data_IF_767627795480
#
_entry.id   IF_767627795480
#
_cell.length_a   1.000
_cell.length_b   1.000
_cell.length_c   1.000
_cell.angle_alpha   90.00
_cell.angle_beta   90.00
_cell.angle_gamma   90.00
#
_symmetry.space_group_name_H-M   'P 1'
#
loop_
_entity.id
_entity.type
_entity.pdbx_description
1 polymer ?
#
# COMPACT_ATOMS: atom_id res chain seq x y z
N UNK A 1 -6.88 -15.40 16.12
CA UNK A 1 -5.12 -15.05 15.43
C UNK A 1 -5.23 -14.09 14.42
N UNK A 2 -4.65 -12.95 15.19
CA UNK A 2 -4.54 -11.75 14.94
C UNK A 2 -3.20 -11.28 14.61
N UNK A 3 -3.04 -12.18 13.29
CA UNK A 3 -1.50 -11.84 12.50
C UNK A 3 -1.64 -10.27 12.24
N UNK A 4 -0.49 -9.57 12.41
CA UNK A 4 0.40 -8.14 12.39
C UNK A 4 0.42 -8.42 10.83
N UNK A 5 0.14 -7.69 9.73
CA UNK A 5 0.75 -7.34 8.41
C UNK A 5 1.39 -5.92 8.07
N UNK A 6 2.33 -6.55 7.78
CA UNK A 6 3.31 -5.70 6.98
C UNK A 6 3.82 -5.00 5.62
N UNK A 7 3.91 -3.45 5.52
CA UNK A 7 4.10 -3.11 3.88
C UNK A 7 5.64 -2.90 3.87
N UNK A 8 6.75 -3.73 3.41
CA UNK A 8 7.94 -3.49 3.02
C UNK A 8 7.97 -2.99 1.99
N UNK A 9 8.73 -2.35 1.76
CA UNK A 9 9.07 -1.25 0.52
C UNK A 9 9.98 -0.57 -0.03
N UNK A 10 10.72 -0.43 -0.73
CA UNK A 10 12.07 0.54 -1.29
C UNK A 10 11.52 2.22 -0.78
N UNK A 11 12.23 2.68 -0.12
CA UNK A 11 11.92 3.91 0.05
C UNK A 11 11.74 5.04 -0.92
N UNK A 12 12.27 4.54 -2.48
CA UNK A 12 12.34 5.54 -3.75
C UNK A 12 10.90 5.38 -4.44
N UNK A 13 10.31 3.98 -3.89
CA UNK A 13 9.49 3.66 -4.61
C UNK A 13 7.98 3.70 -4.00
N UNK A 14 8.19 3.64 -2.88
CA UNK A 14 7.15 5.12 -1.75
C UNK A 14 7.36 5.89 -2.10
N UNK A 15 8.32 6.79 -2.04
CA UNK A 15 8.51 8.07 -2.40
C UNK A 15 7.43 8.34 -3.92
N UNK A 16 7.54 7.36 -5.00
CA UNK A 16 7.22 7.33 -6.02
C UNK A 16 5.79 7.43 -6.03
N UNK A 17 5.26 6.24 -5.63
CA UNK A 17 3.80 6.10 -5.44
C UNK A 17 2.97 7.14 -4.70
N UNK A 18 3.46 7.58 -3.15
CA UNK A 18 2.86 8.89 -2.62
C UNK A 18 2.96 10.12 -3.82
N UNK A 19 3.88 10.50 -4.30
CA UNK A 19 3.72 11.44 -5.42
C UNK A 19 2.78 11.28 -6.13
N UNK A 20 2.60 9.86 -6.78
CA UNK A 20 1.46 9.80 -7.70
C UNK A 20 0.30 10.00 -7.51
N UNK A 21 -0.01 9.91 -5.92
CA UNK A 21 -1.51 9.39 -5.15
C UNK A 21 -2.25 10.71 -4.82
N UNK A 22 -1.21 12.09 -4.03
CA UNK A 22 -0.74 12.86 -3.44
C UNK A 22 -0.82 13.77 -4.26
N UNK A 23 -1.52 14.66 -4.65
CA UNK A 23 -1.25 16.12 -5.91
C UNK A 23 -0.42 16.97 -4.95
N UNK A 24 0.86 17.73 -5.09
CA UNK A 24 1.59 19.11 -4.42
C UNK A 24 2.34 18.23 -4.07
N UNK A 25 3.42 19.17 -3.27
CA UNK A 25 4.24 18.47 -2.75
C UNK A 25 3.99 19.05 -1.41
N UNK A 26 4.12 17.89 -0.84
CA UNK A 26 3.74 17.75 0.76
C UNK A 26 4.96 17.36 1.90
N UNK A 27 4.96 18.20 2.92
CA UNK A 27 5.84 18.03 4.27
C UNK A 27 5.19 16.63 4.84
N UNK A 28 4.41 16.18 4.62
CA UNK A 28 3.80 15.17 6.00
C UNK A 28 2.92 14.58 4.64
N UNK A 29 3.07 13.11 4.24
CA UNK A 29 2.24 12.29 3.75
C UNK A 29 1.28 11.46 4.58
N UNK A 30 -0.35 11.41 4.68
CA UNK A 30 -0.96 10.84 5.57
C UNK A 30 -1.57 9.47 4.42
N UNK A 31 -1.17 8.21 5.44
CA UNK A 31 -1.15 6.85 4.33
C UNK A 31 -1.97 5.97 5.28
N UNK A 32 -3.21 5.34 4.87
CA UNK A 32 -4.19 4.55 5.11
C UNK A 32 -3.86 3.46 4.36
N UNK A 33 -3.42 2.23 4.68
CA UNK A 33 -3.41 1.03 3.75
C UNK A 33 -4.27 -0.21 4.78
N UNK A 34 -5.60 -0.71 3.53
CA UNK A 34 -6.47 -1.77 3.70
C UNK A 34 -5.65 -2.57 3.00
N UNK A 35 -5.80 -3.64 4.08
CA UNK A 35 -6.10 -5.50 3.13
C UNK A 35 -7.36 -6.09 3.24
N UNK A 36 -7.56 -6.39 2.10
CA UNK A 36 -9.00 -7.11 1.96
C UNK A 36 -9.13 -8.46 2.49
N UNK A 37 -9.84 -9.52 2.08
CA UNK A 37 -9.97 -10.80 2.44
C UNK A 37 -9.11 -11.67 1.03
N UNK A 38 -9.07 -10.84 0.39
CA UNK A 38 -8.50 -11.42 -1.24
C UNK A 38 -6.92 -11.18 -1.24
N UNK A 39 -6.72 -10.85 0.26
CA UNK A 39 -4.87 -10.85 0.31
C UNK A 39 -4.56 -9.55 -0.47
N UNK A 40 -5.08 -8.60 -0.82
CA UNK A 40 -5.12 -7.29 -1.44
C UNK A 40 -4.35 -6.17 -0.46
N UNK A 41 -3.17 -5.49 -0.85
CA UNK A 41 -3.23 -3.96 0.29
C UNK A 41 -3.25 -2.91 -0.99
N UNK A 42 -3.98 -1.98 -0.30
CA UNK A 42 -4.26 -0.88 -0.69
C UNK A 42 -4.32 0.49 0.20
N UNK A 43 -3.37 1.28 -0.90
CA UNK A 43 -3.59 3.19 0.18
C UNK A 43 -5.01 3.40 -0.29
N UNK A 44 -6.12 3.62 0.78
CA UNK A 44 -7.24 3.92 0.82
C UNK A 44 -7.51 6.04 1.08
N UNK A 45 -6.31 6.59 1.35
CA UNK A 45 -6.36 7.57 1.53
C UNK A 45 -7.38 8.78 0.62
N UNK A 46 -7.99 9.65 0.53
CA UNK A 46 -8.92 10.50 -0.32
C UNK A 46 -9.99 9.54 -1.26
N UNK A 47 -9.96 8.50 -0.83
CA UNK A 47 -10.85 7.47 -2.06
C UNK A 47 -12.51 7.97 -1.51
N UNK A 48 -13.33 7.78 -2.42
CA UNK A 48 -14.48 8.46 -2.29
C UNK A 48 -15.37 6.80 -1.83
N UNK A 49 -16.12 6.87 -1.46
CA UNK A 49 -17.35 5.93 -0.51
C UNK A 49 -17.23 4.90 -2.24
N UNK A 50 -17.49 5.15 -3.44
CA UNK A 50 -17.60 4.14 -4.31
C UNK A 50 -16.13 3.79 -4.67
N UNK A 51 -15.13 4.45 -4.43
CA UNK A 51 -13.80 3.65 -4.91
C UNK A 51 -13.59 2.52 -4.10
N UNK A 52 -14.07 2.79 -2.56
CA UNK A 52 -13.96 2.05 -1.30
C UNK A 52 -14.84 0.68 -1.87
N UNK A 53 -15.98 1.00 -2.31
CA UNK A 53 -16.86 -0.52 -2.82
C UNK A 53 -16.02 -1.21 -3.52
N UNK A 54 -15.66 -0.35 -4.54
CA UNK A 54 -15.02 -1.10 -5.75
C UNK A 54 -13.69 -1.75 -4.99
N UNK A 55 -13.02 -1.46 -4.04
CA UNK A 55 -11.59 -2.11 -3.15
C UNK A 55 -12.28 -3.20 -2.72
N UNK A 56 -13.29 -3.57 -2.12
CA UNK A 56 -14.21 -4.36 -1.20
C UNK A 56 -14.62 -5.63 -1.97
N UNK A 57 -15.17 -5.27 -3.27
CA UNK A 57 -15.45 -5.88 -4.58
C UNK A 57 -14.10 -6.34 -5.04
N UNK A 58 -13.14 -6.14 -5.21
CA UNK A 58 -11.79 -6.33 -5.96
C UNK A 58 -12.00 -5.87 -7.05
N UNK A 59 -12.54 -5.00 -7.82
CA UNK A 59 -12.75 -4.11 -8.66
C UNK A 59 -11.74 -3.09 -8.97
N UNK A 60 -11.67 -2.73 -7.87
CA UNK A 60 -10.59 -1.10 -7.38
C UNK A 60 -8.50 -1.41 -8.78
N UNK A 61 -8.63 -0.61 -9.42
CA UNK A 61 -7.40 -0.51 -10.13
C UNK A 61 -7.12 0.84 -10.29
N UNK A 62 -5.80 0.47 -9.29
CA UNK A 62 -4.87 2.01 -9.69
C UNK A 62 -3.50 1.42 -9.11
N UNK A 63 -2.48 1.56 -10.40
CA UNK A 63 -1.08 0.70 -10.03
C UNK A 63 -0.35 1.89 -8.94
N UNK A 64 -0.47 3.35 -8.12
CA UNK A 64 0.42 3.66 -7.36
C UNK A 64 -0.41 3.11 -6.03
N UNK A 65 -1.74 2.91 -6.25
CA UNK A 65 -2.46 2.66 -5.11
C UNK A 65 -2.25 1.23 -4.54
N UNK A 66 -1.99 0.28 -5.53
CA UNK A 66 -1.93 -1.23 -5.00
C UNK A 66 -0.53 -1.62 -4.51
N UNK A 67 -0.32 -1.66 -3.12
CA UNK A 67 0.49 -1.86 -2.22
C UNK A 67 0.54 -3.62 -2.48
N UNK A 68 -0.11 -4.48 -2.78
CA UNK A 68 -0.28 -6.22 -2.64
C UNK A 68 1.01 -6.27 -2.67
N UNK A 69 1.98 -6.10 -3.53
CA UNK A 69 3.18 -6.95 -4.24
C UNK A 69 4.16 -6.93 -2.73
N UNK A 70 3.88 -5.47 -1.95
CA UNK A 70 4.74 -5.47 -0.65
C UNK A 70 4.37 -6.05 0.57
N UNK A 71 3.25 -6.27 0.35
CA UNK A 71 2.37 -7.08 1.77
C UNK A 71 2.98 -8.27 2.09
N UNK A 72 3.57 -7.93 3.33
CA UNK A 72 4.51 -9.19 3.86
C UNK A 72 5.94 -9.82 3.13
N UNK A 73 6.60 -8.71 2.23
CA UNK A 73 7.37 -9.25 1.68
C UNK A 73 8.65 -8.94 2.55
N UNK A 74 9.17 -9.85 3.05
CA UNK A 74 10.12 -9.84 4.53
C UNK A 74 11.16 -9.89 3.33
N UNK A 75 11.88 -10.68 2.49
CA UNK A 75 12.52 -11.22 1.17
C UNK A 75 13.80 -9.78 1.44
N UNK A 76 13.79 -8.42 1.40
CA UNK A 76 14.43 -7.74 1.09
C UNK A 76 15.50 -7.47 2.67
N UNK A 77 14.45 -7.41 3.81
CA UNK A 77 15.11 -7.37 5.00
C UNK A 77 15.71 -8.68 5.57
N UNK A 78 15.17 -10.26 5.45
CA UNK A 78 16.12 -10.93 5.64
C UNK A 78 17.51 -11.11 4.94
N UNK A 79 17.57 -10.84 3.63
CA UNK A 79 18.76 -10.29 2.88
C UNK A 79 19.97 -9.78 3.33
N UNK A 80 19.31 -8.57 4.36
CA UNK A 80 20.32 -7.51 5.01
C UNK A 80 20.18 -8.17 6.25
N UNK A 81 20.17 -9.33 6.84
CA UNK A 81 20.13 -9.58 8.41
C UNK A 81 21.01 -11.16 7.88
N UNK A 82 21.12 -11.72 7.20
CA UNK A 82 21.94 -12.74 6.54
C UNK A 82 23.43 -12.30 6.21
N UNK A 83 23.74 -11.11 6.14
CA UNK A 83 25.41 -10.57 5.64
C UNK A 83 25.33 -10.30 7.21
#
# INVERSE_FOLDING_TARGET
NTSVDYVVIPPQELLRRLRGIHRGRQNIWQVYLWVTKTDRCWETRDLSKSEKLLIADDEFSNPNRDFSKYLNAWGPVERLNKA
#
